data_IF_958579226115
#
_entry.id   IF_958579226115
#
_cell.length_a   1.000
_cell.length_b   1.000
_cell.length_c   1.000
_cell.angle_alpha   90.00
_cell.angle_beta   90.00
_cell.angle_gamma   90.00
#
_symmetry.space_group_name_H-M   'P 1'
#
loop_
_entity.id
_entity.type
_entity.pdbx_description
1 polymer ?
#
# COMPACT_ATOMS: atom_id res chain seq x y z
N UNK A 1 -20.00 -8.52 10.64
CA UNK A 1 -19.66 -7.14 10.40
C UNK A 1 -20.02 -6.56 9.21
N UNK A 2 -20.78 -5.44 9.09
CA UNK A 2 -20.83 -4.57 8.05
C UNK A 2 -19.86 -4.03 7.52
N UNK A 3 -19.07 -3.87 6.88
CA UNK A 3 -17.82 -3.06 6.37
C UNK A 3 -18.29 -2.07 5.39
N UNK A 4 -18.94 -0.90 5.85
CA UNK A 4 -19.48 0.81 5.40
C UNK A 4 -18.65 -0.05 3.98
N UNK A 5 -19.86 0.26 2.71
CA UNK A 5 -19.56 0.65 1.47
C UNK A 5 -18.44 1.39 1.26
N UNK A 6 -17.70 1.35 0.39
CA UNK A 6 -15.68 2.18 0.64
C UNK A 6 -16.61 2.78 -0.79
N UNK A 7 -16.99 4.67 -0.29
CA UNK A 7 -17.21 5.32 -1.30
C UNK A 7 -15.80 5.64 -1.85
N UNK A 8 -15.31 5.49 -3.38
CA UNK A 8 -14.12 5.74 -3.82
C UNK A 8 -13.84 7.21 -3.63
N UNK A 9 -13.32 7.94 -2.82
CA UNK A 9 -13.26 9.29 -2.80
C UNK A 9 -11.72 9.54 -2.64
N UNK A 10 -11.61 10.14 -3.56
CA UNK A 10 -10.12 10.81 -3.60
C UNK A 10 -9.22 11.23 -2.28
N UNK A 11 -8.38 10.39 -2.11
CA UNK A 11 -7.17 10.92 -1.20
C UNK A 11 -6.27 12.10 -1.73
N UNK A 12 -6.34 13.01 -1.00
CA UNK A 12 -4.96 13.61 -0.77
C UNK A 12 -3.84 13.48 0.12
N UNK A 13 -3.10 12.62 -0.80
CA UNK A 13 -1.24 12.04 -0.23
C UNK A 13 -1.34 13.08 0.54
N UNK A 14 -1.38 14.36 0.23
CA UNK A 14 -0.65 15.29 1.37
C UNK A 14 -1.00 15.56 2.73
N UNK A 15 -1.99 14.81 3.31
CA UNK A 15 -2.68 14.70 4.46
C UNK A 15 -2.47 13.19 5.15
N UNK A 16 -1.80 12.52 4.48
CA UNK A 16 -1.19 11.10 4.79
C UNK A 16 0.45 11.34 5.22
N UNK A 17 1.07 12.02 6.51
CA UNK A 17 2.57 11.84 6.99
C UNK A 17 3.25 10.89 6.31
N UNK A 18 2.91 9.47 6.51
CA UNK A 18 3.51 8.76 6.05
C UNK A 18 2.73 7.74 4.67
N UNK A 19 2.66 8.04 3.72
CA UNK A 19 2.26 7.57 3.03
C UNK A 19 3.05 6.78 1.71
N UNK A 20 2.82 5.61 1.46
CA UNK A 20 3.81 5.65 -0.33
C UNK A 20 3.40 6.99 -1.44
N UNK A 21 4.13 7.23 -2.27
CA UNK A 21 4.11 7.99 -3.08
C UNK A 21 3.09 7.71 -4.38
N UNK A 22 2.18 7.35 -4.37
CA UNK A 22 1.19 7.27 -5.42
C UNK A 22 1.04 7.18 -7.12
N UNK A 23 2.64 8.46 -7.19
CA UNK A 23 3.06 8.98 -8.27
C UNK A 23 4.45 8.42 -8.41
N UNK A 24 4.85 7.86 -7.74
CA UNK A 24 6.41 7.31 -7.64
C UNK A 24 6.30 5.67 -8.48
N UNK A 25 5.87 6.43 -9.85
CA UNK A 25 5.38 5.16 -10.98
C UNK A 25 6.77 5.09 -11.88
N UNK A 26 7.34 3.98 -11.63
CA UNK A 26 8.11 3.51 -12.29
C UNK A 26 7.09 2.76 -13.37
N UNK A 27 6.81 3.20 -14.89
CA UNK A 27 6.06 3.08 -15.40
C UNK A 27 6.37 1.09 -16.10
N UNK A 28 6.48 0.76 -15.62
CA UNK A 28 6.89 -0.83 -15.88
C UNK A 28 5.87 -1.69 -15.65
N UNK A 29 5.52 -2.76 -16.84
CA UNK A 29 5.23 -4.21 -16.74
C UNK A 29 3.51 -3.88 -17.23
N UNK A 30 2.38 -3.35 -16.34
CA UNK A 30 1.36 -3.37 -16.50
C UNK A 30 0.18 -2.92 -15.63
N UNK A 31 -0.98 -3.57 -15.31
CA UNK A 31 -1.91 -2.50 -14.09
C UNK A 31 -3.08 -3.97 -14.13
N UNK A 32 -3.76 -3.67 -12.86
CA UNK A 32 -4.78 -4.85 -12.41
C UNK A 32 -6.09 -4.17 -12.53
N UNK A 33 -6.85 -4.60 -13.49
CA UNK A 33 -8.24 -3.70 -14.07
C UNK A 33 -9.03 -4.54 -12.82
N UNK A 34 -9.55 -3.54 -12.54
CA UNK A 34 -10.98 -3.70 -11.95
C UNK A 34 -12.37 -3.66 -12.07
N UNK A 35 -12.75 -4.54 -12.81
CA UNK A 35 -13.70 -3.94 -13.92
C UNK A 35 -15.39 -3.68 -13.44
N UNK A 36 -15.55 -3.88 -12.62
CA UNK A 36 -16.98 -3.67 -11.98
C UNK A 36 -16.65 -2.37 -11.29
N UNK A 37 -15.99 -1.70 -11.23
CA UNK A 37 -15.80 -0.57 -10.56
C UNK A 37 -14.94 0.55 -11.77
N UNK A 38 -14.58 0.00 -12.76
CA UNK A 38 -13.90 0.77 -13.86
C UNK A 38 -12.80 1.25 -13.21
N UNK A 39 -12.10 0.83 -12.44
CA UNK A 39 -10.81 0.90 -11.21
C UNK A 39 -9.17 0.73 -12.07
N UNK A 40 -8.48 1.08 -11.85
CA UNK A 40 -6.93 0.27 -12.28
C UNK A 40 -5.54 0.72 -11.37
N UNK A 41 -5.49 -0.47 -10.55
CA UNK A 41 -4.24 -0.68 -10.02
C UNK A 41 -2.87 -1.36 -10.46
N UNK A 42 -1.96 -0.34 -9.68
CA UNK A 42 -0.92 -0.71 -10.21
C UNK A 42 0.01 -0.61 -9.02
N UNK A 43 1.40 -1.63 -9.08
CA UNK A 43 1.63 -2.44 -8.35
C UNK A 43 3.26 -1.17 -8.36
N UNK A 44 3.59 -1.60 -7.20
CA UNK A 44 4.98 -0.86 -6.96
C UNK A 44 5.80 -1.48 -5.90
N UNK A 45 7.08 -1.72 -6.47
CA UNK A 45 7.87 -2.18 -5.75
C UNK A 45 8.87 -0.94 -4.92
N UNK A 46 9.20 -1.36 -3.40
CA UNK A 46 10.07 0.02 -2.97
C UNK A 46 9.55 1.24 -2.84
N UNK A 47 7.90 1.44 -3.20
CA UNK A 47 8.35 3.11 -3.64
C UNK A 47 8.64 3.83 -2.54
N UNK A 48 9.03 5.22 -2.53
CA UNK A 48 9.31 6.14 -2.10
C UNK A 48 8.25 6.39 -0.76
N UNK A 49 8.16 6.97 -0.11
CA UNK A 49 7.09 7.59 0.78
C UNK A 49 6.94 9.42 0.40
N UNK A 50 5.79 9.79 0.33
CA UNK A 50 5.05 10.99 -0.06
C UNK A 50 6.20 12.09 0.53
N UNK A 51 6.06 11.70 1.61
CA UNK A 51 6.74 12.92 2.88
C UNK A 51 8.24 12.05 2.99
N UNK A 52 9.69 12.83 2.56
CA UNK A 52 10.88 12.00 3.04
C UNK A 52 11.48 11.57 4.13
N UNK A 53 10.78 12.89 5.25
CA UNK A 53 11.10 12.50 6.64
C UNK A 53 10.50 11.15 7.36
N UNK A 54 9.50 10.31 6.21
CA UNK A 54 8.56 9.33 6.74
C UNK A 54 9.45 8.13 7.28
N UNK A 55 9.18 7.66 8.15
CA UNK A 55 9.62 6.62 9.26
C UNK A 55 9.14 5.21 8.81
N UNK A 56 7.99 5.22 7.90
CA UNK A 56 7.57 3.65 7.21
C UNK A 56 8.84 3.52 5.68
N UNK A 57 8.87 2.42 5.79
CA UNK A 57 9.10 1.84 4.39
C UNK A 57 8.13 0.96 3.93
N UNK A 58 7.71 0.89 3.01
CA UNK A 58 6.96 0.03 1.75
C UNK A 58 7.91 -0.85 1.36
N UNK A 59 7.42 -2.11 0.96
CA UNK A 59 8.40 -2.98 0.71
C UNK A 59 6.96 -3.53 -1.05
N UNK A 60 5.71 -3.24 -0.88
CA UNK A 60 4.85 -3.22 -2.24
C UNK A 60 3.24 -2.62 -1.48
N UNK A 61 3.41 -2.19 -2.82
CA UNK A 61 1.94 -1.01 -2.70
C UNK A 61 0.95 -1.45 -3.94
N UNK A 62 -0.05 -1.78 -3.86
CA UNK A 62 -0.99 -1.64 -5.30
C UNK A 62 -1.53 0.03 -4.67
N UNK A 63 -1.37 0.71 -5.36
CA UNK A 63 -2.17 2.17 -5.89
C UNK A 63 -3.32 1.71 -6.94
N UNK A 64 -4.51 2.04 -6.40
CA UNK A 64 -5.98 1.94 -6.82
C UNK A 64 -6.07 4.05 -7.45
N UNK A 65 -6.19 3.62 -8.94
CA UNK A 65 -7.12 4.99 -9.45
C UNK A 65 -8.36 4.69 -9.91
N UNK A 66 -9.27 5.87 -9.68
CA UNK A 66 -10.67 5.63 -10.53
C UNK A 66 -10.55 6.13 -12.02
N UNK A 67 -11.52 5.83 -12.64
CA UNK A 67 -11.47 6.21 -14.46
C UNK A 67 -11.24 7.88 -14.55
N UNK A 68 -11.20 8.35 -13.83
CA UNK A 68 -11.11 9.85 -14.17
C UNK A 68 -9.53 10.11 -13.48
N UNK A 69 -8.47 9.16 -13.40
CA UNK A 69 -7.61 9.08 -12.85
C UNK A 69 -6.72 9.76 -11.34
N UNK A 70 -7.86 9.38 -10.66
CA UNK A 70 -7.56 10.51 -9.24
C UNK A 70 -7.15 8.69 -8.37
N UNK A 71 -6.06 9.31 -7.74
CA UNK A 71 -5.59 8.14 -6.39
C UNK A 71 -6.93 7.79 -5.61
N UNK A 72 -7.70 6.44 -4.86
CA UNK A 72 -8.66 6.57 -4.34
C UNK A 72 -8.39 5.70 -3.43
N UNK A 73 -7.27 4.86 -3.28
CA UNK A 73 -7.03 3.83 -2.36
C UNK A 73 -5.75 3.12 -2.67
N UNK A 74 -4.56 3.06 -1.20
CA UNK A 74 -3.20 2.38 -1.63
C UNK A 74 -3.85 1.10 -0.59
N UNK A 75 -3.43 0.07 -1.38
CA UNK A 75 -2.94 -0.98 -0.27
C UNK A 75 -1.56 -1.07 -0.31
N UNK A 76 -0.75 -1.60 1.09
CA UNK A 76 0.19 -1.59 0.94
C UNK A 76 1.15 -2.43 2.17
N UNK A 77 2.09 -3.32 1.82
CA UNK A 77 3.33 -3.81 2.85
C UNK A 77 3.95 -2.86 3.31
N UNK A 78 4.05 -2.60 4.84
CA UNK A 78 5.00 -1.01 5.54
C UNK A 78 5.41 -2.24 6.44
N UNK A 79 6.60 -1.16 6.85
CA UNK A 79 7.58 -1.68 8.28
C UNK A 79 8.05 -0.53 8.44
N UNK A 80 7.71 -0.16 9.88
CA UNK A 80 8.14 0.88 10.74
C UNK A 80 9.94 0.78 11.28
N UNK A 81 10.78 1.49 10.45
CA UNK A 81 12.01 2.03 11.03
C UNK A 81 12.21 2.79 12.19
N UNK A 82 12.21 2.18 13.36
CA UNK A 82 11.89 2.50 14.85
C UNK A 82 13.59 3.61 14.60
N UNK A 83 14.68 3.49 14.03
CA UNK A 83 15.52 4.20 14.26
C UNK A 83 14.95 6.10 13.49
N UNK A 84 14.02 6.34 12.67
CA UNK A 84 13.70 7.07 12.26
C UNK A 84 12.67 7.92 13.22
N UNK A 85 11.92 6.99 13.50
CA UNK A 85 10.49 6.77 14.73
C UNK A 85 11.32 7.31 15.83
N UNK A 86 12.07 6.99 16.31
CA UNK A 86 13.03 7.11 17.46
C UNK A 86 13.88 9.12 17.62
N UNK A 87 13.74 9.05 16.35
CA UNK A 87 14.64 10.51 15.69
C UNK A 87 13.35 11.67 16.20
N UNK A 88 12.24 11.30 15.39
CA UNK A 88 10.72 12.08 15.50
C UNK A 88 10.15 12.11 16.84
N UNK A 89 9.62 11.35 17.48
CA UNK A 89 9.39 11.06 18.48
C UNK A 89 10.35 11.25 19.98
N UNK A 90 11.59 11.36 19.72
CA UNK A 90 12.39 11.34 20.85
C UNK A 90 12.04 10.26 22.31
N UNK A 91 11.21 9.40 21.12
CA UNK A 91 10.85 8.40 22.26
C UNK A 91 12.73 7.30 21.91
N UNK A 92 13.29 6.61 23.25
CA UNK A 92 14.08 5.09 22.88
C UNK A 92 13.87 3.94 21.65
N UNK A 93 14.56 3.95 20.99
CA UNK A 93 14.57 2.64 20.31
C UNK A 93 14.16 1.52 21.09
N UNK A 94 15.16 1.48 21.92
CA UNK A 94 14.79 0.69 22.52
C UNK A 94 13.36 0.03 23.41
N UNK A 95 12.75 1.13 23.30
CA UNK A 95 11.67 0.83 24.29
C UNK A 95 10.72 0.94 22.78
N UNK A 96 10.50 1.43 21.78
CA UNK A 96 10.07 1.07 20.68
C UNK A 96 10.38 -0.34 20.52
N UNK A 97 11.01 -0.69 20.40
CA UNK A 97 11.18 -2.07 19.77
C UNK A 97 10.80 -3.02 20.57
N UNK A 98 10.36 -3.20 22.11
CA UNK A 98 9.68 -3.69 22.96
C UNK A 98 10.84 -4.84 23.21
N UNK A 99 11.93 -4.85 22.97
CA UNK A 99 13.23 -5.77 22.61
C UNK A 99 13.20 -7.07 22.05
N UNK A 100 12.48 -6.66 20.77
CA UNK A 100 12.83 -7.50 19.30
C UNK A 100 13.92 -6.97 18.90
N UNK A 101 14.92 -8.06 18.09
CA UNK A 101 15.94 -7.87 17.05
C UNK A 101 15.74 -6.73 15.88
N UNK A 102 17.24 -6.19 15.55
CA UNK A 102 16.56 -5.03 14.10
C UNK A 102 16.47 -3.84 14.12
N UNK A 103 15.70 -3.57 13.87
CA UNK A 103 15.47 -1.63 13.32
C UNK A 103 14.50 -1.93 12.64
N UNK A 104 13.79 -2.61 12.56
CA UNK A 104 12.33 -2.77 11.65
C UNK A 104 11.33 -3.33 12.26
N UNK A 105 10.07 -2.86 12.34
CA UNK A 105 9.00 -3.65 12.72
C UNK A 105 9.05 -4.84 11.73
N UNK A 106 7.90 -5.65 12.02
CA UNK A 106 7.98 -6.71 10.96
C UNK A 106 7.04 -6.52 10.24
N UNK A 107 6.97 -6.69 9.09
CA UNK A 107 6.20 -6.26 7.73
C UNK A 107 4.32 -6.26 8.20
N UNK A 108 3.52 -5.36 7.96
CA UNK A 108 2.12 -5.31 8.37
C UNK A 108 1.64 -4.99 6.70
N UNK A 109 0.57 -5.84 6.37
CA UNK A 109 -0.30 -5.17 5.43
C UNK A 109 -1.31 -4.28 6.20
N UNK A 110 -1.09 -3.06 5.49
CA UNK A 110 -2.31 -1.95 5.79
C UNK A 110 -3.14 -1.45 4.39
N UNK A 111 -4.12 -0.64 4.93
CA UNK A 111 -4.58 0.29 3.40
C UNK A 111 -4.92 1.82 4.27
N UNK A 112 -4.72 2.85 3.37
CA UNK A 112 -4.90 4.02 2.90
C UNK A 112 -5.75 4.36 2.22
N UNK A 113 -7.09 5.00 2.84
CA UNK A 113 -8.25 5.54 1.73
C UNK A 113 -8.49 6.80 2.30
N UNK A 114 -9.16 7.53 2.16
CA UNK A 114 -9.86 8.83 2.34
C UNK A 114 -10.27 9.42 3.76
N UNK A 115 -10.72 8.28 4.49
CA UNK A 115 -11.17 8.03 5.88
C UNK A 115 -10.13 7.65 6.97
N UNK A 116 -8.55 7.36 6.58
CA UNK A 116 -7.55 7.37 7.34
C UNK A 116 -6.68 6.38 6.66
N UNK A 117 -5.87 5.40 7.85
CA UNK A 117 -5.05 4.30 7.00
C UNK A 117 -5.21 3.48 8.74
N UNK A 118 -5.57 2.38 8.15
CA UNK A 118 -5.76 0.92 9.14
C UNK A 118 -4.62 0.03 8.69
N UNK A 119 -3.66 -0.27 9.79
CA UNK A 119 -3.19 -1.59 9.92
C UNK A 119 -3.99 -2.61 9.80
N UNK A 120 -3.85 -3.79 9.19
CA UNK A 120 -4.71 -4.69 9.19
C UNK A 120 -4.30 -6.33 10.19
N UNK A 121 -3.23 -6.84 9.75
CA UNK A 121 -2.30 -7.86 10.22
C UNK A 121 -0.85 -7.56 9.59
N UNK A 122 0.12 -8.34 10.27
CA UNK A 122 1.28 -9.02 10.13
C UNK A 122 1.40 -9.96 8.94
N UNK A 123 2.74 -9.71 8.33
CA UNK A 123 3.22 -10.52 7.46
C UNK A 123 4.84 -11.44 7.66
N UNK A 124 4.79 -12.30 6.87
CA UNK A 124 5.72 -12.91 6.63
C UNK A 124 7.19 -12.12 6.39
N UNK A 125 8.37 -11.91 6.78
CA UNK A 125 9.35 -11.32 6.48
C UNK A 125 9.85 -11.57 5.26
N UNK A 126 9.77 -12.86 4.75
CA UNK A 126 9.87 -13.47 3.72
C UNK A 126 9.39 -13.78 2.40
N UNK A 127 8.12 -12.56 2.21
CA UNK A 127 6.77 -12.99 1.11
C UNK A 127 7.43 -13.02 0.13
N UNK A 128 6.90 -14.33 -0.94
CA UNK A 128 7.47 -13.40 -2.00
C UNK A 128 6.72 -12.58 -2.92
N UNK A 129 6.81 -12.40 -3.92
CA UNK A 129 6.47 -10.81 -4.75
C UNK A 129 4.91 -11.19 -5.41
N UNK A 130 4.50 -12.55 -5.72
CA UNK A 130 3.62 -13.03 -5.88
C UNK A 130 2.21 -13.31 -4.90
N UNK A 131 2.72 -13.71 -3.82
CA UNK A 131 2.58 -14.27 -2.78
C UNK A 131 2.18 -12.19 -2.03
N UNK A 132 2.67 -11.03 -2.11
CA UNK A 132 2.61 -10.24 -1.90
C UNK A 132 1.50 -9.16 -2.45
N UNK A 133 1.40 -9.44 -3.69
CA UNK A 133 0.55 -9.14 -4.47
C UNK A 133 -0.90 -9.36 -4.74
N UNK A 134 -0.97 -10.79 -4.08
CA UNK A 134 -2.38 -11.50 -4.02
C UNK A 134 -2.46 -11.12 -2.81
N UNK A 135 -2.13 -10.98 -1.61
CA UNK A 135 -2.31 -10.09 -0.49
C UNK A 135 -3.05 -9.17 -0.66
N UNK A 136 -2.18 -8.18 -1.28
CA UNK A 136 -2.56 -6.54 -1.40
C UNK A 136 -3.65 -6.42 -2.68
N UNK A 137 -4.40 -7.36 -3.06
CA UNK A 137 -5.22 -7.13 -4.02
C UNK A 137 -6.77 -8.04 -3.30
N UNK A 138 -6.36 -9.10 -2.45
CA UNK A 138 -7.61 -8.92 -1.46
C UNK A 138 -8.21 -8.15 -0.46
N UNK A 139 -7.52 -7.35 0.42
CA UNK A 139 -7.53 -6.34 0.92
C UNK A 139 -8.16 -5.10 0.09
N UNK A 140 -7.81 -5.14 -0.99
CA UNK A 140 -8.52 -3.77 -2.34
C UNK A 140 -9.66 -4.63 -2.14
N UNK A 141 -10.30 -6.05 -2.88
CA UNK A 141 -11.38 -6.12 -2.77
C UNK A 141 -12.35 -6.29 -1.87
N UNK A 142 -11.65 -6.58 -0.68
CA UNK A 142 -12.69 -6.59 0.26
C UNK A 142 -12.97 -5.07 0.72
N UNK A 143 -12.31 -4.26 0.48
CA UNK A 143 -12.22 -2.72 0.56
C UNK A 143 -13.11 -2.12 -0.09
N UNK A 144 -13.31 -2.54 -1.37
CA UNK A 144 -14.51 -1.84 -2.84
C UNK A 144 -15.56 -3.21 -2.16
N UNK A 145 -15.75 -4.09 -1.79
CA UNK A 145 -16.73 -4.98 -1.76
C UNK A 145 -16.74 -5.78 -2.99
N UNK A 146 -16.13 -6.06 -3.65
CA UNK A 146 -16.02 -6.61 -4.98
C UNK A 146 -15.12 -7.96 -4.97
N UNK A 147 -15.30 -8.88 -5.68
CA UNK A 147 -15.06 -10.01 -5.92
C UNK A 147 -13.74 -9.62 -6.23
N UNK A 148 -13.08 -11.05 -5.72
CA UNK A 148 -11.53 -11.60 -5.98
C UNK A 148 -11.18 -11.68 -7.81
N UNK A 149 -11.02 -11.04 -8.54
CA UNK A 149 -11.27 -11.06 -10.16
C UNK A 149 -10.63 -10.06 -10.60
N UNK A 150 -9.22 -9.23 -10.28
CA UNK A 150 -9.10 -8.33 -11.14
C UNK A 150 -8.58 -8.73 -12.70
N UNK A 151 -8.32 -7.98 -13.95
CA UNK A 151 -7.34 -8.62 -14.96
C UNK A 151 -6.27 -7.74 -15.02
N UNK A 152 -5.20 -8.65 -14.59
CA UNK A 152 -4.03 -8.43 -15.20
C UNK A 152 -3.92 -7.81 -16.84
N UNK A 153 -3.49 -6.26 -17.09
CA UNK A 153 -3.02 -5.95 -18.65
C UNK A 153 -2.40 -5.18 -18.09
N UNK A 154 -1.47 -6.25 -19.27
CA UNK A 154 0.28 -5.77 -19.49
C UNK A 154 -0.23 -4.69 -20.68
N UNK A 155 1.15 -4.03 -20.45
CA UNK A 155 1.67 -2.55 -21.03
C UNK A 155 2.52 -2.57 -21.91
N UNK A 156 3.19 -3.76 -21.90
CA UNK A 156 4.44 -3.84 -23.12
C UNK A 156 3.82 -4.20 -24.05
N UNK A 157 4.08 -3.52 -25.19
CA UNK A 157 3.95 -3.69 -26.57
C UNK A 157 4.74 -3.98 -27.19
N UNK A 158 4.48 -5.48 -26.69
CA UNK A 158 4.72 -7.08 -27.64
C UNK A 158 3.43 -7.75 -27.65
N UNK A 159 3.11 -7.40 -28.99
CA UNK A 159 2.21 -7.95 -30.20
C UNK A 159 2.55 -9.18 -29.86
N UNK A 160 2.14 -10.82 -29.69
CA UNK A 160 2.34 -11.81 -30.18
C UNK A 160 2.54 -11.88 -31.73
#
# INVERSE_FOLDING_TARGET
MSIKSFNPIPIDPLLYPMMSDPYDRYIGNGYYFFKHEEMKGYVQENPRPVHPDGYLRFLYTLIIFNSKKEHVLSAVIEQTDYRLLSQITHISKKELMEGKKGYLSTPSLALYHSGGHEVLESVSDKISKEDAIEALIDIVCDALDTPHSPLFVDMSDKSH
#
